data_IF_383480377206
#
_entry.id   IF_383480377206
#
_cell.length_a   1.000
_cell.length_b   1.000
_cell.length_c   1.000
_cell.angle_alpha   90.00
_cell.angle_beta   90.00
_cell.angle_gamma   90.00
#
_symmetry.space_group_name_H-M   'P 1'
#
loop_
_entity.id
_entity.type
_entity.pdbx_description
1 polymer ?
#
# COMPACT_ATOMS: atom_id res chain seq x y z
N UNK A 1 -7.03 -18.17 -25.03
CA UNK A 1 -7.54 -17.59 -23.76
C UNK A 1 -8.75 -16.26 -24.13
N UNK A 2 -9.86 -16.26 -24.15
CA UNK A 2 -10.70 -15.06 -24.36
C UNK A 2 -10.85 -14.37 -22.57
N UNK A 3 -10.92 -12.95 -22.84
CA UNK A 3 -11.91 -12.08 -21.88
C UNK A 3 -13.09 -12.91 -21.35
N UNK A 4 -13.98 -14.29 -21.65
CA UNK A 4 -14.55 -14.59 -21.11
C UNK A 4 -14.54 -15.46 -19.67
N UNK A 5 -12.74 -16.33 -20.36
CA UNK A 5 -12.63 -17.01 -19.30
C UNK A 5 -12.20 -16.41 -17.65
N UNK A 6 -11.73 -15.26 -17.69
CA UNK A 6 -11.59 -14.05 -16.65
C UNK A 6 -12.92 -13.85 -15.68
N UNK A 7 -14.00 -13.72 -17.04
CA UNK A 7 -15.62 -13.80 -16.35
C UNK A 7 -15.48 -14.58 -15.46
N UNK A 8 -15.57 -16.17 -16.15
CA UNK A 8 -16.16 -17.17 -15.68
C UNK A 8 -15.04 -17.15 -14.22
N UNK A 9 -13.89 -17.23 -14.09
CA UNK A 9 -13.19 -16.82 -13.18
C UNK A 9 -13.84 -16.16 -11.86
N UNK A 10 -14.07 -14.72 -12.53
CA UNK A 10 -14.58 -14.12 -11.60
C UNK A 10 -15.87 -14.07 -10.98
N UNK A 11 -16.77 -14.65 -11.66
CA UNK A 11 -17.91 -14.94 -10.90
C UNK A 11 -18.06 -16.37 -9.75
N UNK A 12 -16.92 -17.22 -10.13
CA UNK A 12 -16.88 -18.07 -9.28
C UNK A 12 -16.20 -17.40 -7.90
N UNK A 13 -15.37 -16.31 -8.16
CA UNK A 13 -14.87 -15.70 -6.50
C UNK A 13 -15.61 -14.37 -6.67
N UNK A 14 -16.92 -14.33 -6.84
CA UNK A 14 -17.97 -13.16 -6.32
C UNK A 14 -18.25 -13.47 -4.91
N UNK A 15 -17.51 -12.18 -4.36
CA UNK A 15 -17.81 -11.53 -2.66
C UNK A 15 -16.01 -12.53 -2.03
N UNK A 16 -15.02 -12.98 -2.93
CA UNK A 16 -13.71 -13.00 -2.23
C UNK A 16 -13.31 -11.42 -2.42
N UNK A 17 -11.79 -11.46 -1.47
CA UNK A 17 -11.52 -10.34 -1.63
C UNK A 17 -10.50 -10.34 -2.97
N UNK A 18 -10.21 -11.06 -3.53
CA UNK A 18 -9.49 -11.41 -4.38
C UNK A 18 -10.33 -10.90 -5.79
N UNK A 19 -11.82 -11.07 -5.80
CA UNK A 19 -12.35 -10.87 -6.76
C UNK A 19 -12.02 -9.68 -7.85
N UNK A 20 -12.04 -8.21 -6.81
CA UNK A 20 -12.07 -7.15 -7.73
C UNK A 20 -10.44 -7.19 -8.70
N UNK A 21 -9.39 -7.70 -8.19
CA UNK A 21 -8.27 -7.81 -9.25
C UNK A 21 -8.23 -9.02 -10.37
N UNK A 22 -9.22 -9.63 -10.25
CA UNK A 22 -9.44 -10.22 -11.65
C UNK A 22 -10.64 -9.83 -12.55
N UNK A 23 -11.17 -8.56 -11.97
CA UNK A 23 -11.67 -8.25 -12.69
C UNK A 23 -10.96 -6.68 -13.49
N UNK A 24 -10.40 -6.29 -12.29
CA UNK A 24 -9.35 -5.61 -13.08
C UNK A 24 -7.92 -5.69 -14.27
N UNK A 25 -7.90 -7.34 -13.93
CA UNK A 25 -7.37 -8.00 -14.67
C UNK A 25 -7.46 -8.08 -16.27
N UNK A 26 -9.28 -8.39 -15.85
CA UNK A 26 -10.37 -8.51 -17.38
C UNK A 26 -9.84 -7.29 -18.14
N UNK A 27 -10.32 -6.02 -17.29
CA UNK A 27 -10.00 -5.13 -17.98
C UNK A 27 -8.75 -4.33 -18.68
N UNK A 28 -8.01 -5.03 -17.96
CA UNK A 28 -6.31 -4.93 -18.49
C UNK A 28 -5.87 -5.61 -19.96
N UNK A 29 -7.14 -6.73 -19.80
CA UNK A 29 -6.88 -7.58 -20.45
C UNK A 29 -7.21 -7.06 -22.33
N UNK A 30 -8.37 -6.57 -21.94
CA UNK A 30 -9.41 -5.62 -23.15
C UNK A 30 -8.91 -4.52 -23.17
N UNK A 31 -7.67 -4.14 -22.60
CA UNK A 31 -7.56 -2.73 -23.05
C UNK A 31 -5.63 -3.44 -23.73
N UNK A 32 -5.18 -4.53 -24.34
CA UNK A 32 -4.43 -5.37 -24.39
C UNK A 32 -2.69 -4.87 -23.73
N UNK A 33 -3.19 -4.30 -21.98
CA UNK A 33 -2.35 -4.47 -21.89
C UNK A 33 -2.08 -5.61 -20.97
N UNK A 34 -1.00 -6.59 -21.32
CA UNK A 34 -0.91 -8.22 -20.91
C UNK A 34 0.14 -7.85 -20.12
N UNK A 35 0.87 -7.81 -20.03
CA UNK A 35 1.88 -7.51 -18.98
C UNK A 35 1.11 -7.16 -17.07
N UNK A 36 0.50 -6.03 -17.25
CA UNK A 36 -0.21 -5.15 -16.22
C UNK A 36 -1.47 -6.48 -15.85
N UNK A 37 -2.20 -6.80 -16.91
CA UNK A 37 -3.49 -8.30 -16.61
C UNK A 37 -2.69 -9.16 -15.56
N UNK A 38 -1.33 -9.55 -16.03
CA UNK A 38 -0.58 -10.99 -15.21
C UNK A 38 -0.46 -10.54 -13.98
N UNK A 39 0.31 -9.36 -14.39
CA UNK A 39 0.59 -9.07 -12.79
C UNK A 39 -0.65 -9.04 -11.91
N UNK A 40 -1.88 -8.47 -11.82
CA UNK A 40 -3.07 -8.79 -11.34
C UNK A 40 -3.25 -9.87 -11.15
N UNK A 41 -3.28 -10.85 -11.83
CA UNK A 41 -3.99 -12.02 -12.05
C UNK A 41 -3.21 -13.49 -10.94
N UNK A 42 -1.40 -12.86 -11.13
CA UNK A 42 -0.55 -12.99 -10.14
C UNK A 42 -1.33 -12.98 -8.39
N UNK A 43 -0.98 -11.25 -8.32
CA UNK A 43 -1.94 -10.92 -7.20
C UNK A 43 -3.14 -11.27 -6.49
N UNK A 44 -4.51 -11.51 -7.84
CA UNK A 44 -5.32 -12.08 -7.39
C UNK A 44 -5.13 -13.83 -6.94
N UNK A 45 -4.19 -14.68 -7.68
CA UNK A 45 -4.15 -15.81 -7.24
C UNK A 45 -3.26 -16.00 -5.62
N UNK A 46 -2.39 -15.81 -5.13
CA UNK A 46 -1.48 -15.23 -4.02
C UNK A 46 -2.62 -14.98 -2.92
N UNK A 47 -3.25 -13.79 -3.07
CA UNK A 47 -4.47 -13.38 -1.98
C UNK A 47 -5.86 -14.16 -1.86
N UNK A 48 -5.95 -15.35 -3.01
CA UNK A 48 -6.86 -16.23 -2.91
C UNK A 48 -6.52 -17.35 -1.91
N UNK A 49 -4.89 -18.08 -2.57
CA UNK A 49 -4.29 -18.90 -1.20
C UNK A 49 -4.13 -18.69 0.02
N UNK A 50 -4.04 -16.72 0.46
CA UNK A 50 -3.83 -16.62 1.73
C UNK A 50 -5.03 -16.85 2.34
N UNK A 51 -6.04 -16.67 1.69
CA UNK A 51 -7.39 -16.47 2.30
C UNK A 51 -7.99 -17.64 2.51
N UNK A 52 -7.68 -18.70 2.12
CA UNK A 52 -8.02 -20.33 1.66
C UNK A 52 -6.78 -21.34 2.48
N UNK A 53 -5.77 -20.67 2.83
CA UNK A 53 -4.77 -21.20 3.48
C UNK A 53 -4.93 -22.72 4.46
N UNK A 54 -5.69 -22.29 5.57
CA UNK A 54 -6.55 -23.07 6.51
C UNK A 54 -7.38 -23.93 5.77
N UNK A 55 -8.20 -23.45 4.98
CA UNK A 55 -9.22 -24.37 4.46
C UNK A 55 -8.19 -25.46 3.31
N UNK A 56 -7.57 -25.00 3.08
CA UNK A 56 -6.42 -26.11 1.94
C UNK A 56 -5.60 -27.36 2.23
N UNK A 57 -4.63 -26.41 4.10
CA UNK A 57 -3.81 -26.86 4.65
C UNK A 57 -4.27 -27.92 5.73
N UNK A 58 -5.53 -28.01 6.23
CA UNK A 58 -6.22 -28.72 7.46
C UNK A 58 -6.86 -29.94 6.82
N UNK A 59 -6.74 -30.95 7.27
CA UNK A 59 -7.85 -32.48 7.09
C UNK A 59 -9.39 -32.42 7.75
N UNK A 60 -9.98 -32.21 6.53
CA UNK A 60 -11.47 -31.74 7.14
C UNK A 60 -11.78 -32.86 8.13
N UNK A 61 -11.30 -34.18 8.53
CA UNK A 61 -11.90 -34.80 9.38
C UNK A 61 -11.12 -34.60 10.65
N UNK A 62 -9.86 -33.97 10.88
CA UNK A 62 -9.07 -33.74 11.48
C UNK A 62 -9.88 -31.93 12.52
N UNK A 63 -10.53 -31.71 11.99
CA UNK A 63 -11.11 -30.32 12.30
C UNK A 63 -11.98 -30.48 13.32
N UNK A 64 -12.72 -31.47 13.12
CA UNK A 64 -14.09 -31.73 13.50
C UNK A 64 -13.96 -33.03 14.73
N UNK A 65 -14.47 -32.37 15.64
CA UNK A 65 -14.78 -33.30 16.81
C UNK A 65 -15.61 -34.38 16.00
N UNK A 66 -14.94 -35.65 16.32
CA UNK A 66 -15.75 -37.00 16.29
C UNK A 66 -17.33 -37.31 16.74
N UNK A 67 -16.98 -37.24 17.83
CA UNK A 67 -18.30 -36.83 19.07
C UNK A 67 -19.17 -36.02 18.66
N UNK A 68 -19.28 -34.60 18.16
CA UNK A 68 -20.26 -34.40 17.56
C UNK A 68 -21.37 -34.59 17.32
N UNK A 69 -22.77 -34.36 17.15
CA UNK A 69 -23.85 -34.78 16.30
C UNK A 69 -23.88 -34.75 15.29
N UNK A 70 -23.16 -33.65 14.97
CA UNK A 70 -23.21 -33.18 12.85
C UNK A 70 -21.91 -33.24 12.68
N UNK A 71 -21.00 -33.98 13.17
CA UNK A 71 -19.63 -34.36 12.73
C UNK A 71 -19.78 -34.40 11.23
N UNK A 72 -20.30 -35.79 10.63
CA UNK A 72 -20.10 -35.76 9.02
C UNK A 72 -20.47 -34.48 7.96
N UNK A 73 -21.87 -33.73 8.99
CA UNK A 73 -22.16 -32.93 8.09
C UNK A 73 -21.27 -31.66 7.86
N UNK A 74 -20.82 -31.33 9.05
CA UNK A 74 -19.28 -30.33 9.43
C UNK A 74 -18.38 -30.62 7.87
N UNK A 75 -17.89 -31.98 8.61
CA UNK A 75 -17.04 -32.87 7.68
C UNK A 75 -17.16 -32.58 5.92
N UNK A 76 -18.61 -32.93 5.61
CA UNK A 76 -18.97 -32.91 4.09
C UNK A 76 -18.74 -31.25 3.93
N UNK A 77 -19.47 -30.70 4.19
CA UNK A 77 -19.19 -28.88 4.33
C UNK A 77 -17.82 -28.57 4.22
N UNK A 78 -16.77 -28.62 4.91
CA UNK A 78 -14.91 -28.68 4.44
C UNK A 78 -15.03 -29.13 3.44
N UNK A 79 -15.09 -30.69 3.10
CA UNK A 79 -14.68 -31.20 1.62
C UNK A 79 -15.25 -30.08 0.52
N UNK A 80 -16.48 -29.76 0.82
CA UNK A 80 -17.00 -28.75 -0.65
C UNK A 80 -16.45 -27.50 -0.69
N UNK A 81 -15.99 -27.27 0.23
CA UNK A 81 -15.40 -26.02 0.47
C UNK A 81 -14.21 -25.86 0.15
N UNK A 82 -13.21 -26.81 0.18
CA UNK A 82 -11.83 -27.12 0.00
C UNK A 82 -11.63 -27.50 -2.07
N UNK A 83 -12.55 -28.80 -2.02
CA UNK A 83 -12.72 -29.18 -3.70
C UNK A 83 -13.25 -27.78 -4.59
N UNK A 84 -13.75 -26.78 -3.87
CA UNK A 84 -14.56 -25.71 -4.87
C UNK A 84 -13.23 -24.96 -4.64
N UNK A 85 -12.17 -25.05 -3.60
CA UNK A 85 -10.91 -23.70 -3.30
C UNK A 85 -10.24 -24.22 -4.95
N UNK A 86 -9.93 -25.50 -4.71
CA UNK A 86 -8.83 -26.48 -5.70
C UNK A 86 -9.35 -25.97 -6.88
N UNK A 87 -10.39 -26.45 -7.01
CA UNK A 87 -11.25 -25.83 -9.04
C UNK A 87 -11.00 -24.55 -8.95
N UNK A 88 -10.94 -23.05 -8.30
CA UNK A 88 -10.77 -22.02 -8.65
C UNK A 88 -9.45 -21.96 -9.00
N UNK A 89 -8.58 -22.48 -8.24
CA UNK A 89 -6.90 -22.36 -8.31
C UNK A 89 -6.88 -23.30 -9.73
N UNK A 90 -7.55 -24.35 -9.70
CA UNK A 90 -6.83 -24.75 -10.89
C UNK A 90 -6.98 -24.16 -12.12
N UNK A 91 -8.21 -23.44 -12.36
CA UNK A 91 -9.00 -22.34 -13.43
C UNK A 91 -7.80 -21.51 -13.11
N UNK A 92 -7.13 -20.74 -12.07
CA UNK A 92 -6.35 -19.50 -12.58
C UNK A 92 -4.92 -20.10 -12.85
N UNK A 93 -4.85 -21.44 -12.35
CA UNK A 93 -3.47 -22.33 -13.17
C UNK A 93 -3.66 -22.42 -14.72
N UNK A 94 -4.29 -22.52 -14.93
CA UNK A 94 -4.50 -22.46 -16.66
C UNK A 94 -4.67 -21.76 -17.23
N UNK A 95 -5.13 -20.29 -16.87
CA UNK A 95 -5.15 -19.15 -17.72
C UNK A 95 -3.77 -18.41 -17.23
N UNK A 96 -2.99 -18.06 -16.40
CA UNK A 96 -1.86 -17.73 -16.43
C UNK A 96 -0.87 -17.78 -17.04
N UNK A 97 -0.50 -19.09 -17.47
CA UNK A 97 0.72 -19.68 -18.61
C UNK A 97 0.13 -18.62 -20.35
N UNK A 98 -1.37 -18.89 -20.84
CA UNK A 98 -1.43 -18.17 -21.54
C UNK A 98 -1.53 -16.74 -21.59
N UNK A 99 -1.67 -16.44 -20.45
CA UNK A 99 -1.46 -14.46 -20.16
C UNK A 99 -0.34 -14.28 -20.40
N UNK A 100 0.96 -15.46 -19.82
CA UNK A 100 1.67 -14.88 -19.82
C UNK A 100 2.89 -15.01 -21.50
N UNK A 101 2.49 -16.12 -22.15
CA UNK A 101 2.73 -16.10 -23.75
C UNK A 101 2.16 -14.47 -24.14
N UNK A 102 0.93 -14.39 -24.16
CA UNK A 102 0.28 -13.27 -24.30
C UNK A 102 1.49 -12.23 -24.11
N UNK A 103 1.83 -11.63 -22.89
CA UNK A 103 2.52 -10.93 -22.34
C UNK A 103 3.84 -10.65 -22.57
N UNK A 104 4.53 -12.16 -22.76
CA UNK A 104 6.01 -12.05 -23.88
C UNK A 104 5.76 -11.60 -25.38
N UNK A 105 4.61 -11.65 -26.03
CA UNK A 105 4.38 -11.43 -27.49
C UNK A 105 4.37 -10.29 -27.43
N UNK A 106 3.32 -9.66 -26.16
CA UNK A 106 3.46 -7.92 -26.37
C UNK A 106 5.23 -7.13 -26.37
N UNK A 107 5.58 -7.48 -25.03
CA UNK A 107 6.70 -6.98 -24.98
C UNK A 107 8.19 -7.34 -26.48
N UNK A 108 8.27 -8.41 -27.10
CA UNK A 108 8.56 -8.48 -28.25
C UNK A 108 8.34 -7.90 -29.12
N UNK A 109 6.46 -7.72 -29.26
CA UNK A 109 6.21 -6.55 -30.62
C UNK A 109 6.69 -4.86 -30.01
N UNK A 110 6.84 -4.49 -29.00
CA UNK A 110 7.08 -3.25 -28.49
C UNK A 110 8.58 -3.08 -28.80
N UNK A 111 9.23 -4.38 -29.06
CA UNK A 111 11.11 -3.87 -28.49
C UNK A 111 11.16 -4.04 -30.10
N UNK A 112 10.60 -4.77 -30.88
CA UNK A 112 10.63 -4.48 -32.43
C UNK A 112 10.23 -3.27 -32.83
N UNK A 113 8.96 -2.68 -32.65
CA UNK A 113 8.54 -1.48 -32.63
C UNK A 113 9.39 -0.26 -32.61
N UNK A 114 10.04 -0.45 -31.65
CA UNK A 114 11.06 0.60 -30.52
C UNK A 114 12.35 0.51 -31.47
N UNK A 115 12.88 -0.72 -31.94
CA UNK A 115 14.19 -0.83 -32.62
C UNK A 115 13.67 -0.27 -34.38
N UNK A 116 12.28 -0.24 -35.15
CA UNK A 116 12.01 -0.23 -36.41
C UNK A 116 12.27 1.75 -36.20
N UNK A 117 12.00 2.09 -35.07
CA UNK A 117 11.66 3.53 -35.08
C UNK A 117 13.16 4.28 -34.87
N UNK A 118 13.85 3.12 -34.06
CA UNK A 118 15.32 4.10 -34.19
C UNK A 118 16.04 4.01 -35.12
N UNK A 119 15.88 3.43 -36.56
CA UNK A 119 16.26 3.11 -37.90
C UNK A 119 15.28 3.85 -38.73
N UNK A 120 14.62 4.70 -38.66
CA UNK A 120 14.45 5.60 -39.13
C UNK A 120 15.21 6.92 -39.60
N UNK A 121 15.82 7.64 -40.53
CA UNK A 121 16.74 8.69 -41.09
C UNK A 121 16.13 9.72 -40.92
N UNK A 122 16.48 10.67 -40.21
CA UNK A 122 16.04 12.11 -39.92
C UNK A 122 15.75 12.83 -41.33
N UNK A 123 14.21 13.06 -41.84
CA UNK A 123 13.76 13.60 -43.28
C UNK A 123 14.34 14.88 -42.24
N UNK A 124 15.37 15.83 -43.15
CA UNK A 124 14.80 17.57 -43.26
C UNK A 124 14.16 17.77 -43.74
N UNK A 125 13.33 18.72 -43.44
CA UNK A 125 12.34 19.36 -44.20
C UNK A 125 11.87 20.97 -43.78
N UNK A 126 12.29 21.85 -44.47
CA UNK A 126 12.54 23.13 -43.41
C UNK A 126 11.55 23.89 -43.81
N UNK A 127 11.05 24.78 -43.29
CA UNK A 127 10.18 25.90 -43.54
C UNK A 127 8.77 26.04 -43.29
N UNK A 128 7.97 27.00 -43.17
CA UNK A 128 7.57 27.96 -42.48
C UNK A 128 7.38 28.77 -41.43
N UNK A 129 7.71 29.24 -40.53
CA UNK A 129 7.60 30.62 -39.70
C UNK A 129 6.13 31.65 -38.91
N UNK A 130 7.05 32.25 -38.27
CA UNK A 130 5.71 32.82 -37.70
C UNK A 130 5.19 33.05 -36.20
N UNK A 131 5.72 33.79 -35.23
CA UNK A 131 5.04 34.58 -34.14
C UNK A 131 5.10 34.45 -32.93
N UNK A 132 6.67 35.29 -32.02
CA UNK A 132 6.19 35.67 -30.97
C UNK A 132 5.36 35.26 -29.85
N UNK A 133 5.99 34.92 -28.67
CA UNK A 133 5.54 34.96 -27.37
C UNK A 133 6.17 34.84 -25.95
N UNK A 134 6.45 35.91 -25.92
CA UNK A 134 7.52 36.11 -23.87
C UNK A 134 7.86 35.19 -23.28
N UNK A 135 9.09 35.01 -22.85
CA UNK A 135 9.54 34.96 -21.24
C UNK A 135 8.48 33.87 -20.03
N UNK A 136 8.94 33.20 -20.10
CA UNK A 136 9.23 32.89 -18.55
C UNK A 136 10.36 31.63 -18.16
N UNK A 137 11.31 31.64 -17.78
CA UNK A 137 12.24 30.47 -16.80
C UNK A 137 12.02 30.00 -16.07
N UNK A 138 11.50 29.04 -16.31
CA UNK A 138 11.03 28.04 -15.36
C UNK A 138 12.49 27.17 -15.16
N UNK A 139 13.27 27.22 -13.95
CA UNK A 139 14.58 26.58 -13.19
C UNK A 139 14.01 25.28 -13.10
N UNK A 140 13.75 24.20 -13.56
CA UNK A 140 13.53 23.13 -13.27
C UNK A 140 14.94 22.63 -12.10
N UNK A 141 14.68 22.46 -10.96
CA UNK A 141 15.20 22.13 -10.26
C UNK A 141 15.20 20.54 -9.91
N UNK A 142 15.86 19.51 -10.08
CA UNK A 142 15.51 18.37 -10.08
C UNK A 142 15.06 17.76 -8.51
N UNK A 143 13.87 17.00 -8.52
CA UNK A 143 13.29 16.46 -8.23
C UNK A 143 13.99 15.45 -6.92
N UNK A 144 14.40 15.84 -5.65
CA UNK A 144 15.24 15.06 -4.98
C UNK A 144 14.26 13.83 -4.54
N UNK A 145 14.54 12.61 -5.55
CA UNK A 145 13.99 11.63 -5.10
C UNK A 145 14.24 10.89 -3.77
N UNK A 146 13.00 10.74 -3.05
CA UNK A 146 12.82 10.96 -1.51
C UNK A 146 13.38 9.45 -0.80
N UNK A 147 13.93 8.46 -1.29
CA UNK A 147 15.04 7.92 -1.13
C UNK A 147 15.90 7.48 0.41
N UNK A 148 16.12 8.66 0.44
CA UNK A 148 17.23 9.30 1.28
C UNK A 148 17.46 9.20 2.86
N UNK A 149 16.34 9.40 2.95
CA UNK A 149 16.18 9.62 4.47
C UNK A 149 15.87 8.18 5.68
N UNK A 150 15.47 7.49 4.24
CA UNK A 150 15.14 5.74 5.09
C UNK A 150 16.28 4.44 5.16
N UNK A 151 17.49 4.79 4.64
CA UNK A 151 18.24 3.89 4.34
C UNK A 151 19.29 3.81 4.85
N UNK A 152 19.47 2.75 5.53
CA UNK A 152 20.62 2.16 6.67
C UNK A 152 21.83 2.73 6.50
N UNK A 153 22.62 3.34 6.86
CA UNK A 153 24.15 3.63 6.71
C UNK A 153 25.23 2.79 7.78
N UNK A 154 26.81 2.30 7.28
CA UNK A 154 27.80 1.29 7.77
C UNK A 154 27.87 1.75 9.07
N UNK A 155 27.36 3.28 9.28
CA UNK A 155 27.93 3.62 10.78
C UNK A 155 26.90 3.01 11.76
N UNK A 156 25.71 2.76 11.59
CA UNK A 156 24.50 2.57 12.30
C UNK A 156 24.11 1.20 12.58
N UNK A 157 25.12 0.11 12.16
CA UNK A 157 25.16 -1.23 12.10
C UNK A 157 26.05 -1.02 13.18
N UNK A 158 25.16 -1.45 14.19
CA UNK A 158 26.26 -1.96 15.85
C UNK A 158 27.01 -3.18 15.76
N UNK A 159 28.35 -2.85 16.04
CA UNK A 159 29.32 -3.80 15.92
C UNK A 159 28.69 -5.57 16.33
N UNK A 160 27.81 -5.39 17.88
CA UNK A 160 27.26 -6.52 18.55
C UNK A 160 26.32 -7.47 17.07
N UNK A 161 25.69 -6.58 16.51
CA UNK A 161 24.52 -7.13 15.15
C UNK A 161 25.38 -8.01 14.41
N UNK A 162 26.98 -7.41 13.82
CA UNK A 162 27.73 -8.71 13.09
C UNK A 162 28.60 -9.19 13.69
N UNK A 163 28.41 -9.46 14.84
CA UNK A 163 29.10 -10.10 15.37
C UNK A 163 27.72 -11.36 15.74
N UNK A 164 27.11 -11.20 15.84
CA UNK A 164 25.45 -11.99 15.86
C UNK A 164 25.13 -12.64 14.99
N UNK A 165 25.40 -11.66 13.52
CA UNK A 165 24.88 -12.12 12.33
C UNK A 165 25.96 -13.14 12.00
N UNK A 166 27.22 -13.48 11.92
CA UNK A 166 28.24 -13.96 11.62
C UNK A 166 28.13 -15.10 12.55
N UNK A 167 27.72 -15.80 13.52
CA UNK A 167 27.18 -16.63 14.03
C UNK A 167 25.58 -17.34 13.86
N UNK A 168 25.40 -17.14 13.37
CA UNK A 168 23.79 -17.06 12.59
C UNK A 168 23.59 -18.17 11.67
N UNK A 169 23.08 -18.93 11.23
CA UNK A 169 23.04 -19.69 10.29
C UNK A 169 21.63 -18.38 9.09
N UNK A 170 22.04 -18.82 7.72
CA UNK A 170 21.51 -18.40 6.76
C UNK A 170 19.94 -17.82 6.91
N UNK A 171 19.51 -18.84 7.46
CA UNK A 171 17.77 -18.85 7.79
C UNK A 171 17.70 -17.66 9.14
N UNK A 172 18.49 -17.93 10.28
CA UNK A 172 18.70 -17.00 11.21
C UNK A 172 19.21 -15.63 10.84
N UNK A 173 19.80 -15.72 10.45
CA UNK A 173 20.08 -14.02 9.72
C UNK A 173 19.23 -13.24 9.31
N UNK A 174 18.29 -14.08 8.27
CA UNK A 174 17.28 -13.48 7.55
C UNK A 174 16.37 -13.07 8.43
N UNK A 175 15.79 -13.90 9.34
CA UNK A 175 15.19 -13.72 10.76
C UNK A 175 15.64 -11.92 12.05
N UNK A 176 17.28 -12.42 12.12
CA UNK A 176 17.71 -11.47 12.55
C UNK A 176 17.33 -10.09 12.51
N UNK A 177 17.44 -9.85 10.48
CA UNK A 177 17.26 -8.94 10.19
C UNK A 177 16.01 -8.54 9.85
N UNK A 178 15.25 -9.14 9.79
CA UNK A 178 13.83 -8.47 9.63
C UNK A 178 13.09 -8.21 11.08
N UNK A 179 13.75 -8.47 12.45
CA UNK A 179 13.43 -8.35 13.42
C UNK A 179 13.70 -6.64 13.81
N UNK A 180 15.20 -6.55 13.13
CA UNK A 180 15.48 -5.32 13.39
C UNK A 180 15.62 -3.93 12.20
N UNK A 181 15.23 -4.41 11.08
CA UNK A 181 15.51 -3.07 10.12
C UNK A 181 14.39 -3.78 8.88
N UNK A 182 13.86 -3.01 8.24
CA UNK A 182 13.24 -3.09 6.84
C UNK A 182 14.08 -3.48 6.02
N UNK A 183 13.42 -3.73 4.96
CA UNK A 183 14.28 -4.31 3.74
C UNK A 183 13.42 -3.99 2.32
N UNK A 184 13.98 -3.67 1.49
CA UNK A 184 13.68 -3.20 0.21
C UNK A 184 14.86 -3.83 -1.01
N UNK A 185 14.01 -4.85 -1.94
CA UNK A 185 14.60 -5.24 -3.07
C UNK A 185 15.32 -3.87 -4.36
N UNK A 186 16.25 -3.93 -4.68
CA UNK A 186 17.28 -3.02 -5.40
C UNK A 186 16.38 -3.37 -6.96
N UNK A 187 15.53 -2.64 -7.59
CA UNK A 187 14.58 -2.72 -8.59
C UNK A 187 16.01 -1.63 -9.94
N UNK A 188 15.46 -0.65 -9.80
CA UNK A 188 16.26 0.40 -10.48
C UNK A 188 17.94 0.69 -10.03
N UNK A 189 18.85 1.14 -11.10
CA UNK A 189 19.92 1.45 -10.67
C UNK A 189 20.07 3.19 -9.66
N UNK A 190 18.85 3.63 -9.53
CA UNK A 190 18.38 4.50 -8.53
C UNK A 190 19.06 4.09 -7.13
N UNK A 191 18.22 2.81 -6.79
CA UNK A 191 18.22 2.57 -5.60
C UNK A 191 19.83 1.81 -4.79
N UNK A 192 20.65 2.19 -5.76
CA UNK A 192 21.65 1.62 -5.50
C UNK A 192 22.51 3.16 -5.20
N UNK A 193 22.38 3.44 -4.05
CA UNK A 193 23.02 4.54 -3.07
C UNK A 193 24.44 4.22 -2.37
N UNK A 194 25.43 5.22 -2.72
CA UNK A 194 26.52 5.32 -2.17
C UNK A 194 26.57 5.16 -0.49
N UNK A 195 27.37 4.50 0.82
CA UNK A 195 27.28 4.45 1.74
C UNK A 195 25.31 3.10 2.43
N UNK A 196 24.66 3.04 1.85
CA UNK A 196 24.05 2.30 2.43
C UNK A 196 24.47 0.76 2.25
N UNK A 197 23.50 0.43 3.23
CA UNK A 197 24.03 -1.28 4.10
C UNK A 197 23.38 -2.17 3.07
N UNK A 198 23.58 -2.85 2.46
CA UNK A 198 22.62 -4.12 1.54
C UNK A 198 22.81 -5.53 2.15
N UNK A 199 21.63 -6.30 2.38
CA UNK A 199 22.15 -7.84 2.58
C UNK A 199 22.28 -8.82 1.46
N UNK A 200 23.47 -9.20 1.14
CA UNK A 200 23.35 -10.20 -0.27
C UNK A 200 23.43 -11.50 0.11
N UNK A 201 22.09 -12.24 -0.60
CA UNK A 201 22.22 -13.82 -0.30
C UNK A 201 22.80 -14.23 -1.41
N UNK A 202 23.90 -15.04 -0.98
CA UNK A 202 25.15 -15.83 -2.00
C UNK A 202 23.93 -17.45 -1.55
N UNK A 203 24.51 -18.48 -2.77
CA UNK A 203 24.27 -20.10 -2.34
C UNK A 203 25.09 -20.80 -1.65
N UNK A 204 26.31 -20.40 -0.95
CA UNK A 204 26.82 -21.12 -0.55
C UNK A 204 26.61 -20.50 1.48
N UNK A 205 26.88 -18.84 1.13
CA UNK A 205 27.04 -17.56 2.42
C UNK A 205 26.23 -16.35 1.72
N UNK A 206 25.80 -15.37 2.89
CA UNK A 206 25.29 -14.34 3.05
C UNK A 206 25.96 -13.26 3.99
N UNK A 207 26.03 -12.33 2.85
CA UNK A 207 26.98 -10.94 3.25
C UNK A 207 26.13 -9.99 3.60
N UNK A 208 27.07 -9.15 4.75
CA UNK A 208 26.50 -7.75 4.80
C UNK A 208 27.17 -6.77 4.72
N UNK A 209 27.02 -6.12 3.48
CA UNK A 209 28.24 -5.15 2.40
C UNK A 209 27.62 -3.60 2.88
N UNK A 210 28.30 -2.68 2.64
CA UNK A 210 27.98 -1.95 2.60
C UNK A 210 28.78 -0.94 1.19
N UNK A 211 27.78 0.00 0.18
CA UNK A 211 28.29 0.40 -0.82
C UNK A 211 29.03 1.68 -0.71
N UNK A 212 30.68 1.30 -1.14
CA UNK A 212 31.57 2.69 -1.02
C UNK A 212 31.39 3.78 -2.05
N UNK A 213 31.14 3.06 -3.04
CA UNK A 213 31.61 4.19 -4.61
C UNK A 213 30.28 4.06 -5.66
N UNK A 214 29.49 5.09 -5.96
CA UNK A 214 28.41 4.78 -6.95
C UNK A 214 28.96 6.34 -7.88
N UNK A 215 29.95 6.74 -8.36
CA UNK A 215 30.90 7.35 -9.37
C UNK A 215 29.73 7.44 -10.63
N UNK A 216 29.03 6.97 -10.71
CA UNK A 216 28.44 6.43 -12.38
C UNK A 216 29.78 5.48 -13.30
N UNK A 217 30.49 5.13 -12.62
CA UNK A 217 31.60 4.20 -13.30
C UNK A 217 31.35 2.96 -12.81
N UNK A 218 30.70 1.54 -13.56
CA UNK A 218 30.59 0.14 -13.17
C UNK A 218 32.48 -0.47 -13.18
N UNK A 219 32.68 -1.08 -12.11
CA UNK A 219 32.02 -1.51 -10.84
C UNK A 219 31.53 -1.05 -9.89
N UNK A 220 30.48 -1.32 -9.32
CA UNK A 220 30.31 -0.92 -7.69
C UNK A 220 31.18 -1.15 -7.15
N UNK A 221 31.77 -0.56 -5.94
CA UNK A 221 32.35 -1.39 -4.53
C UNK A 221 31.75 -1.81 -3.91
N UNK A 222 31.70 -3.11 -3.34
CA UNK A 222 31.21 -3.39 -1.86
C UNK A 222 32.12 -3.91 -0.92
N UNK A 223 31.84 -3.02 0.33
CA UNK A 223 32.66 -3.95 1.80
C UNK A 223 31.97 -4.72 2.45
N UNK A 224 32.44 -5.90 2.59
CA UNK A 224 31.94 -6.71 3.55
C UNK A 224 32.11 -6.09 5.21
N UNK A 225 31.13 -5.87 5.73
CA UNK A 225 31.02 -5.45 7.45
C UNK A 225 31.82 -6.02 8.39
N UNK A 226 31.71 -7.54 8.01
CA UNK A 226 31.86 -8.52 8.92
C UNK A 226 33.57 -8.49 8.83
N UNK A 227 34.09 -8.98 7.58
CA UNK A 227 35.50 -9.17 6.86
C UNK A 227 36.47 -7.79 7.05
N UNK A 228 35.43 -6.49 6.10
CA UNK A 228 36.28 -5.65 5.91
C UNK A 228 36.94 -5.85 4.48
N UNK A 229 37.00 -7.59 3.85
CA UNK A 229 37.32 -7.53 2.31
C UNK A 229 36.08 -6.69 1.26
N UNK A 230 36.69 -5.99 0.12
CA UNK A 230 36.55 -5.43 -0.74
C UNK A 230 36.09 -6.25 -2.09
N UNK A 231 35.12 -6.05 -2.53
CA UNK A 231 34.59 -6.46 -3.93
C UNK A 231 34.14 -6.12 -5.02
N UNK A 232 34.26 -5.93 -6.20
CA UNK A 232 33.46 -5.30 -6.88
C UNK A 232 32.33 -5.98 -7.65
N UNK A 233 30.87 -5.66 -8.23
CA UNK A 233 29.85 -6.28 -8.58
C UNK A 233 29.16 -5.43 -9.67
N UNK A 234 29.13 -5.58 -11.11
CA UNK A 234 28.64 -4.51 -12.86
C UNK A 234 27.33 -4.27 -11.73
N UNK A 235 27.12 -2.83 -12.25
CA UNK A 235 25.88 -2.32 -11.45
C UNK A 235 24.58 -2.94 -12.32
N UNK A 236 24.39 -3.73 -13.36
CA UNK A 236 23.47 -4.38 -14.31
C UNK A 236 23.13 -5.61 -13.21
N UNK A 237 23.74 -6.30 -12.89
CA UNK A 237 24.29 -7.72 -12.23
C UNK A 237 23.60 -7.79 -10.66
N UNK A 238 23.99 -6.51 -10.07
CA UNK A 238 23.43 -6.11 -8.55
C UNK A 238 21.54 -5.57 -8.78
N UNK A 239 21.24 -5.25 -9.85
CA UNK A 239 20.17 -4.88 -10.18
C UNK A 239 19.32 -6.21 -10.77
N UNK A 240 20.05 -7.24 -11.19
CA UNK A 240 19.26 -8.47 -11.68
C UNK A 240 19.22 -9.34 -9.93
N UNK A 241 19.92 -9.62 -9.78
CA UNK A 241 20.44 -10.27 -8.08
C UNK A 241 19.21 -9.17 -7.27
N UNK A 242 18.89 -8.23 -7.45
CA UNK A 242 17.50 -7.48 -6.75
C UNK A 242 16.20 -7.63 -7.43
N UNK A 243 16.24 -7.91 -8.25
CA UNK A 243 14.74 -8.65 -9.10
C UNK A 243 14.67 -10.14 -8.59
N UNK A 244 15.49 -10.98 -8.17
CA UNK A 244 15.32 -11.79 -7.86
C UNK A 244 15.13 -12.45 -6.50
N UNK A 245 15.68 -11.27 -5.47
CA UNK A 245 15.49 -11.08 -4.29
C UNK A 245 16.74 -11.61 -3.37
N UNK A 246 17.49 -11.63 -4.06
CA UNK A 246 19.09 -12.05 -3.88
C UNK A 246 19.72 -11.09 -3.04
N UNK A 247 19.26 -9.67 -3.47
CA UNK A 247 19.88 -8.25 -2.61
C UNK A 247 18.77 -7.68 -2.53
N UNK A 248 18.90 -6.85 -1.27
CA UNK A 248 17.95 -6.53 -0.74
C UNK A 248 18.58 -4.76 0.58
N UNK A 249 18.52 -3.81 -0.12
CA UNK A 249 18.81 -2.76 0.89
C UNK A 249 18.23 -2.77 1.97
N UNK A 250 18.91 -2.53 3.14
CA UNK A 250 18.32 -2.35 4.73
C UNK A 250 18.12 -0.81 4.85
N UNK A 251 16.71 -0.72 5.35
CA UNK A 251 16.39 0.47 6.08
C UNK A 251 16.02 0.40 7.61
N UNK A 252 16.26 1.62 8.21
CA UNK A 252 15.94 1.73 9.36
C UNK A 252 14.23 1.36 9.76
N UNK A 253 14.21 0.19 10.71
CA UNK A 253 12.98 -0.56 11.27
C UNK A 253 11.91 0.69 11.63
N UNK A 254 10.69 0.74 10.66
CA UNK A 254 9.48 2.07 11.32
C UNK A 254 9.40 1.68 12.75
N UNK A 255 9.67 0.78 13.86
CA UNK A 255 10.19 0.85 15.19
C UNK A 255 10.92 1.40 15.50
N UNK A 256 11.77 1.68 14.75
CA UNK A 256 13.17 2.63 15.73
C UNK A 256 13.87 3.55 15.09
N UNK A 257 12.62 3.99 13.70
CA UNK A 257 12.16 5.25 13.45
C UNK A 257 11.04 6.22 13.99
N UNK A 258 10.50 4.97 15.16
CA UNK A 258 9.43 5.74 16.38
C UNK A 258 10.43 5.61 17.27
N UNK A 259 11.71 5.03 17.84
CA UNK A 259 11.86 5.28 18.67
C UNK A 259 13.77 6.57 18.80
N UNK A 260 14.29 6.55 17.93
CA UNK A 260 15.47 7.64 17.61
C UNK A 260 15.10 8.92 17.77
N UNK A 261 13.27 8.97 17.22
CA UNK A 261 12.56 10.52 17.58
C UNK A 261 11.68 10.35 19.18
N UNK A 262 12.12 9.58 19.67
CA UNK A 262 11.54 9.65 21.15
C UNK A 262 12.67 10.44 22.21
N UNK A 263 13.99 10.33 22.20
CA UNK A 263 15.41 10.55 22.76
C UNK A 263 15.48 12.34 22.45
N UNK A 264 15.21 13.62 21.51
CA UNK A 264 15.01 14.98 22.04
C UNK A 264 13.32 14.95 22.06
N UNK A 265 13.35 14.50 23.30
CA UNK A 265 12.60 15.51 24.51
C UNK A 265 10.58 16.14 23.85
N UNK A 266 9.97 15.65 22.82
CA UNK A 266 8.65 16.10 22.36
C UNK A 266 7.90 14.48 22.64
N UNK A 267 7.34 14.59 23.49
CA UNK A 267 6.49 14.19 23.76
C UNK A 267 5.21 13.68 23.06
N UNK A 268 4.67 12.80 22.74
CA UNK A 268 3.62 11.83 21.72
C UNK A 268 2.35 13.26 21.44
N UNK A 269 2.09 13.83 22.37
CA UNK A 269 1.67 15.04 22.34
C UNK A 269 1.98 16.37 21.17
N UNK A 270 3.38 16.01 20.78
CA UNK A 270 3.94 17.05 20.22
C UNK A 270 3.65 16.41 19.10
N UNK A 271 3.78 15.70 18.47
CA UNK A 271 3.97 15.05 16.77
C UNK A 271 2.31 15.20 16.36
N UNK A 272 1.05 14.77 17.36
CA UNK A 272 -0.15 14.44 17.23
C UNK A 272 -0.37 16.04 17.41
N UNK A 273 -0.01 17.32 17.29
CA UNK A 273 -0.24 18.57 16.99
C UNK A 273 0.39 19.11 16.01
N UNK A 274 0.92 18.82 15.57
CA UNK A 274 1.43 19.41 14.16
C UNK A 274 0.69 18.83 12.82
N UNK A 275 -0.37 19.72 13.12
CA UNK A 275 -1.45 19.33 11.91
C UNK A 275 -0.86 19.66 10.45
N UNK A 276 -1.09 18.68 9.41
CA UNK A 276 -0.41 18.32 8.04
C UNK A 276 -1.71 18.10 7.00
N UNK A 277 -1.63 18.61 5.53
CA UNK A 277 -2.19 18.58 4.77
C UNK A 277 -2.93 17.03 4.49
N UNK A 278 -2.61 16.03 5.45
CA UNK A 278 -2.87 14.82 5.25
C UNK A 278 -3.86 14.94 6.29
N UNK A 279 -3.68 15.25 7.74
CA UNK A 279 -4.72 14.96 8.27
C UNK A 279 -6.31 15.96 8.24
N UNK A 280 -6.04 16.97 6.90
CA UNK A 280 -7.14 17.65 6.52
C UNK A 280 -7.78 16.94 5.50
N UNK A 281 -6.60 16.09 4.51
CA UNK A 281 -7.82 15.20 3.86
C UNK A 281 -8.27 13.53 4.31
N UNK A 282 -7.68 13.27 5.29
CA UNK A 282 -8.47 12.35 6.12
C UNK A 282 -9.50 12.63 7.17
N UNK A 283 -9.75 14.17 7.80
CA UNK A 283 -11.33 14.05 7.83
C UNK A 283 -11.73 14.47 6.65
N UNK A 284 -11.75 15.11 5.42
CA UNK A 284 -12.62 15.19 4.26
C UNK A 284 -12.88 14.18 3.67
N UNK A 285 -12.36 12.74 3.63
CA UNK A 285 -12.51 11.20 3.59
C UNK A 285 -13.73 11.14 4.71
N UNK A 286 -13.85 11.06 6.18
CA UNK A 286 -14.51 10.97 7.09
C UNK A 286 -15.49 11.31 6.95
N UNK A 287 -15.50 12.63 6.60
CA UNK A 287 -16.76 13.68 6.60
C UNK A 287 -17.82 13.04 5.14
N UNK A 288 -17.16 12.89 4.01
CA UNK A 288 -17.60 12.26 2.77
C UNK A 288 -18.20 10.67 3.17
N UNK A 289 -17.55 9.86 4.12
CA UNK A 289 -17.97 8.59 4.36
C UNK A 289 -18.95 8.79 5.12
N UNK A 290 -19.26 9.72 6.31
CA UNK A 290 -20.50 9.73 7.71
C UNK A 290 -21.46 10.38 6.63
N UNK A 291 -21.42 11.06 5.65
CA UNK A 291 -22.84 11.39 4.69
C UNK A 291 -23.36 12.07 5.54
N UNK A 292 -23.17 13.05 6.61
CA UNK A 292 -23.69 13.58 7.03
C UNK A 292 -23.57 14.98 7.63
N UNK A 293 -22.24 15.67 6.81
CA UNK A 293 -21.46 17.04 7.14
C UNK A 293 -21.93 17.64 6.08
N UNK A 294 -22.50 17.98 6.36
CA UNK A 294 -23.27 19.44 5.57
C UNK A 294 -21.69 20.38 4.72
N UNK A 295 -21.75 20.31 3.23
CA UNK A 295 -20.73 21.06 2.61
C UNK A 295 -19.15 20.61 2.93
N UNK A 296 -19.13 19.04 2.99
CA UNK A 296 -17.56 18.19 2.96
C UNK A 296 -16.95 18.97 1.91
N UNK A 297 -16.93 19.14 0.87
CA UNK A 297 -16.25 19.64 -0.05
C UNK A 297 -15.33 20.97 0.26
N UNK A 298 -16.15 21.75 1.33
CA UNK A 298 -15.19 22.95 2.14
C UNK A 298 -14.14 22.57 2.95
N UNK A 299 -14.04 21.28 3.00
CA UNK A 299 -13.00 21.05 3.20
C UNK A 299 -11.73 21.09 2.89
N UNK A 300 -12.01 20.57 1.41
CA UNK A 300 -11.09 20.65 0.59
C UNK A 300 -10.47 21.81 0.24
N UNK A 301 -11.64 23.37 0.05
CA UNK A 301 -11.16 24.27 0.04
C UNK A 301 -10.49 25.15 0.92
N UNK A 302 -10.71 24.68 2.44
CA UNK A 302 -9.69 25.29 3.39
C UNK A 302 -8.59 24.19 3.35
N UNK A 303 -8.33 23.02 2.91
CA UNK A 303 -7.30 22.86 2.78
C UNK A 303 -5.83 23.33 1.64
N UNK A 304 -6.81 23.84 0.69
CA UNK A 304 -6.04 23.69 -1.11
C UNK A 304 -5.29 25.36 -0.77
N UNK A 305 -6.46 25.87 -0.02
CA UNK A 305 -6.28 27.63 -0.04
C UNK A 305 -5.99 28.02 1.15
N UNK A 306 -6.93 27.89 2.13
CA UNK A 306 -6.62 28.81 3.13
C UNK A 306 -5.25 28.38 4.18
N UNK A 307 -5.02 27.02 4.28
CA UNK A 307 -4.60 26.18 5.09
C UNK A 307 -3.07 26.33 4.62
N UNK A 308 -2.61 26.44 3.11
CA UNK A 308 -1.89 26.53 2.47
C UNK A 308 -1.04 27.73 2.26
N UNK A 309 -1.70 28.81 2.47
CA UNK A 309 -1.49 30.02 2.64
C UNK A 309 -1.19 30.95 4.23
N UNK A 310 -1.68 29.59 5.23
CA UNK A 310 -0.90 30.31 6.31
C UNK A 310 -2.50 31.33 6.72
N UNK A 311 -3.34 31.01 6.20
CA UNK A 311 -4.66 31.64 7.11
C UNK A 311 -5.03 31.02 7.77
N UNK A 312 -4.72 30.19 8.78
CA UNK A 312 -5.31 29.12 10.04
C UNK A 312 -6.03 30.21 10.41
N UNK A 313 -6.32 31.32 10.71
CA UNK A 313 -8.05 31.50 11.31
C UNK A 313 -9.17 31.46 10.89
N UNK A 314 -8.96 32.17 9.45
CA UNK A 314 -10.10 31.30 8.51
C UNK A 314 -10.32 30.07 8.32
N UNK A 315 -9.43 29.08 8.15
CA UNK A 315 -9.36 27.98 8.29
C UNK A 315 -9.80 27.05 9.77
N UNK A 316 -9.71 27.92 10.53
CA UNK A 316 -10.18 27.35 12.02
C UNK A 316 -11.97 28.32 11.94
N UNK A 317 -12.20 28.73 11.64
CA UNK A 317 -13.04 29.84 11.41
C UNK A 317 -14.37 28.48 10.63
N UNK A 318 -14.22 28.36 9.47
CA UNK A 318 -14.57 27.41 8.67
C UNK A 318 -14.79 26.27 9.14
N UNK A 319 -13.89 25.04 9.41
CA UNK A 319 -13.87 24.11 10.07
C UNK A 319 -14.55 23.89 11.65
N UNK A 320 -14.66 25.15 12.63
CA UNK A 320 -15.52 25.26 13.38
C UNK A 320 -16.89 25.26 13.42
N UNK A 321 -17.47 26.34 12.14
CA UNK A 321 -18.95 26.08 11.63
C UNK A 321 -19.08 25.03 11.59
N UNK A 322 -18.51 24.05 10.37
CA UNK A 322 -18.65 22.81 9.92
C UNK A 322 -18.59 21.81 11.23
N UNK A 323 -17.88 22.25 12.27
CA UNK A 323 -18.08 20.76 13.06
C UNK A 323 -19.59 21.29 14.05
N UNK A 324 -19.68 22.36 13.96
CA UNK A 324 -20.78 22.95 15.30
C UNK A 324 -21.75 22.16 13.78
N UNK A 325 -22.34 22.43 12.49
CA UNK A 325 -23.28 21.64 12.00
C UNK A 325 -23.76 20.10 11.99
N UNK A 326 -21.74 19.35 11.91
CA UNK A 326 -21.84 18.41 11.87
C UNK A 326 -22.69 17.26 13.30
N UNK A 327 -22.33 18.10 14.28
CA UNK A 327 -22.69 18.09 16.12
C UNK A 327 -24.19 18.10 16.24
N UNK A 328 -24.99 19.02 15.14
CA UNK A 328 -26.08 19.07 15.09
C UNK A 328 -26.65 17.83 14.66
N UNK A 329 -26.22 17.50 13.27
CA UNK A 329 -27.20 16.51 13.11
C UNK A 329 -26.59 15.45 13.36
N UNK A 330 -25.77 15.32 13.78
CA UNK A 330 -25.50 13.71 14.32
C UNK A 330 -26.11 13.93 15.96
N UNK A 331 -26.35 14.82 16.56
CA UNK A 331 -27.64 14.29 17.71
C UNK A 331 -28.85 14.53 17.52
N UNK A 332 -29.20 15.15 16.16
CA UNK A 332 -30.27 14.85 15.66
C UNK A 332 -30.86 13.43 14.67
N UNK A 333 -30.11 12.60 14.56
CA UNK A 333 -29.82 11.38 14.34
C UNK A 333 -29.82 10.62 15.41
N UNK A 334 -29.27 10.96 16.33
CA UNK A 334 -29.08 9.94 17.33
C UNK A 334 -30.31 10.16 18.15
N UNK A 335 -31.18 11.06 18.59
CA UNK A 335 -32.77 11.45 18.80
C UNK A 335 -33.37 10.95 17.95
N UNK A 336 -33.33 10.52 16.45
CA UNK A 336 -34.45 9.72 15.75
C UNK A 336 -34.03 8.66 16.12
N UNK A 337 -32.60 7.50 16.06
CA UNK A 337 -32.71 6.42 16.39
C UNK A 337 -33.48 5.86 17.76
N UNK A 338 -33.40 6.98 18.42
CA UNK A 338 -33.85 6.51 19.96
C UNK A 338 -35.32 6.53 19.68
N UNK A 339 -35.66 7.51 19.07
CA UNK A 339 -37.21 7.43 18.50
C UNK A 339 -37.61 6.34 17.87
N UNK A 340 -37.46 5.97 16.99
CA UNK A 340 -36.83 4.76 15.84
C UNK A 340 -37.59 3.27 16.26
N UNK A 341 -36.40 3.28 17.51
CA UNK A 341 -35.59 2.07 19.15
C UNK A 341 -37.16 1.99 19.49
N UNK A 342 -37.69 3.36 20.16
CA UNK A 342 -38.75 3.08 20.81
C UNK A 342 -40.31 2.40 20.11
N UNK A 343 -40.28 3.15 18.81
CA UNK A 343 -41.39 2.85 18.15
C UNK A 343 -41.35 1.60 17.41
N UNK A 344 -40.05 0.84 17.35
CA UNK A 344 -40.35 -0.81 17.03
C UNK A 344 -40.51 -1.41 18.16
N UNK A 345 -40.17 -1.14 19.79
CA UNK A 345 -40.03 -1.52 20.53
C UNK A 345 -41.49 -1.85 20.80
N UNK A 346 -42.11 -0.48 20.69
CA UNK A 346 -43.53 -0.42 21.40
C UNK A 346 -44.76 -1.44 20.49
N UNK A 347 -43.78 -1.78 19.17
CA UNK A 347 -44.99 -2.23 18.14
C UNK A 347 -45.65 -1.44 17.33
N UNK A 348 -45.27 0.17 17.60
CA UNK A 348 -45.61 0.86 16.36
C UNK A 348 -45.24 0.56 14.93
N UNK A 349 -43.72 0.57 14.90
CA UNK A 349 -43.62 -0.09 13.63
C UNK A 349 -43.20 -1.24 13.51
N UNK A 350 -43.98 -2.54 12.83
CA UNK A 350 -43.57 -3.81 12.70
C UNK A 350 -42.59 -4.03 11.64
N UNK A 351 -41.17 -5.39 12.38
CA UNK A 351 -40.74 -5.42 11.79
C UNK A 351 -39.89 -6.78 11.85
N UNK A 352 -39.61 -7.39 10.74
CA UNK A 352 -39.39 -8.41 11.16
C UNK A 352 -37.93 -8.90 11.70
N UNK A 353 -37.63 -9.98 12.73
CA UNK A 353 -36.33 -9.89 13.47
C UNK A 353 -34.76 -9.70 12.86
N UNK A 354 -35.20 -10.21 11.46
CA UNK A 354 -33.64 -10.49 10.28
C UNK A 354 -33.74 -8.90 9.95
N UNK A 355 -34.71 -8.28 9.67
CA UNK A 355 -34.54 -6.39 8.79
C UNK A 355 -34.38 -5.68 10.08
N UNK A 356 -34.72 -5.77 11.65
CA UNK A 356 -34.27 -5.51 12.94
C UNK A 356 -32.83 -5.86 12.72
N UNK A 357 -32.42 -6.90 12.61
CA UNK A 357 -30.91 -7.26 12.99
C UNK A 357 -29.70 -6.13 12.10
N UNK A 358 -30.32 -6.66 10.25
CA UNK A 358 -29.58 -5.96 9.25
C UNK A 358 -29.63 -4.19 9.70
N UNK A 359 -31.03 -3.67 10.29
CA UNK A 359 -31.39 -2.31 10.47
C UNK A 359 -29.87 -1.68 11.45
N UNK A 360 -30.23 -2.45 12.77
CA UNK A 360 -29.53 -2.85 13.97
C UNK A 360 -27.67 -2.42 13.44
N UNK A 361 -27.23 -3.20 12.17
CA UNK A 361 -25.89 -3.08 11.67
C UNK A 361 -25.70 -2.43 10.76
N UNK A 362 -26.61 -1.47 9.94
CA UNK A 362 -26.09 -0.50 9.23
C UNK A 362 -26.05 0.60 9.77
N UNK A 363 -26.89 1.01 11.39
CA UNK A 363 -27.01 1.54 12.10
C UNK A 363 -25.67 2.07 13.16
N UNK A 364 -25.29 1.04 13.39
CA UNK A 364 -24.27 0.65 13.84
C UNK A 364 -22.93 1.01 13.08
N UNK A 365 -22.64 0.55 11.72
CA UNK A 365 -21.72 1.21 10.84
C UNK A 365 -21.61 2.54 10.88
N UNK A 366 -22.89 3.19 10.70
CA UNK A 366 -22.97 4.68 10.86
C UNK A 366 -22.38 5.31 11.73
N UNK A 367 -22.58 4.78 13.32
CA UNK A 367 -22.44 5.49 14.65
C UNK A 367 -20.74 5.51 14.36
N UNK A 368 -20.30 4.29 13.94
CA UNK A 368 -18.48 4.33 13.71
C UNK A 368 -17.93 5.38 12.60
N UNK A 369 -19.01 6.02 11.33
CA UNK A 369 -18.10 6.52 10.80
C UNK A 369 -18.37 7.72 10.89
N UNK A 370 -19.57 8.45 12.26
CA UNK A 370 -19.77 9.46 12.53
C UNK A 370 -18.68 9.69 13.72
N UNK A 371 -18.13 8.50 14.40
CA UNK A 371 -17.02 8.67 15.48
C UNK A 371 -15.75 8.96 15.33
N UNK A 372 -15.09 8.14 13.97
CA UNK A 372 -14.58 8.44 13.27
C UNK A 372 -14.11 9.94 12.51
N UNK A 373 -15.32 10.41 12.12
CA UNK A 373 -15.46 12.18 11.55
C UNK A 373 -15.29 13.29 12.64
N UNK A 374 -15.74 13.09 13.62
CA UNK A 374 -15.62 13.63 15.16
C UNK A 374 -14.50 13.39 15.54
N UNK A 375 -13.33 12.46 15.62
CA UNK A 375 -12.37 12.79 16.23
C UNK A 375 -11.15 13.08 14.83
N UNK A 376 -11.38 13.25 13.86
CA UNK A 376 -10.88 14.13 12.83
C UNK A 376 -10.90 15.62 12.72
N UNK A 377 -12.10 15.89 13.29
CA UNK A 377 -12.61 17.21 13.56
C UNK A 377 -11.85 17.70 14.35
N UNK A 378 -11.74 17.07 15.78
CA UNK A 378 -11.49 17.56 16.94
C UNK A 378 -9.70 17.63 16.33
N UNK A 379 -9.25 16.44 16.24
CA UNK A 379 -7.60 16.47 15.41
C UNK A 379 -7.04 17.93 15.13
N UNK A 380 -8.10 18.33 14.01
CA UNK A 380 -7.83 19.17 13.12
C UNK A 380 -8.22 20.85 13.74
N UNK A 381 -8.99 20.75 14.38
CA UNK A 381 -9.46 21.90 15.51
C UNK A 381 -8.23 22.17 16.63
N UNK A 382 -7.44 21.02 17.20
CA UNK A 382 -6.47 21.27 18.05
C UNK A 382 -5.47 21.81 17.12
N UNK A 383 -5.23 21.17 16.08
CA UNK A 383 -4.00 21.65 15.05
C UNK A 383 -3.79 22.81 15.07
N UNK A 384 -5.07 23.08 14.14
CA UNK A 384 -5.12 24.83 14.20
C UNK A 384 -5.19 25.60 14.84
N UNK A 385 -5.68 25.43 16.65
CA UNK A 385 -5.54 26.49 17.43
C UNK A 385 -4.04 26.39 17.78
N UNK A 386 -2.98 25.16 18.08
CA UNK A 386 -2.02 25.04 18.36
C UNK A 386 -0.88 26.15 16.94
N UNK A 387 -1.19 26.02 16.36
CA UNK A 387 -0.52 27.08 14.83
C UNK A 387 -1.19 28.18 15.06
N UNK A 388 -2.36 28.41 15.76
CA UNK A 388 -2.69 29.61 15.91
C UNK A 388 -1.84 30.50 17.28
N UNK A 389 -1.67 29.70 18.35
CA UNK A 389 -0.77 29.45 19.36
C UNK A 389 0.46 30.36 19.16
N UNK A 390 1.08 29.61 18.06
CA UNK A 390 2.77 29.76 17.39
C UNK A 390 2.75 31.09 16.99
N UNK A 391 2.08 31.46 16.07
CA UNK A 391 2.32 32.87 15.26
C UNK A 391 2.28 32.86 14.13
N UNK A 392 2.50 31.48 13.86
CA UNK A 392 2.72 30.79 12.61
C UNK A 392 2.13 31.27 10.94
#
# INVERSE_FOLDING_TARGET
MNAEDLQSIYDELRGSRSAPLVMDARSLFLDQQYTAALGKMTEAQEKYQESRFRILKQDPVKQVDPKAKDADRQIRRLVRKREKAEEILAMIDEVLPELKKLSDKEKTKKAKEAAQAESAPPTDDASSDVADSESATNDESPSESGLDADTLTADEVSPDFVDQFMQSTTQEQIELIGQRFGFQPIQTDQDVVAGTVCFLKGDDESLLVCLSKVDGREPVEMVNLATGGTFHVPLNVLVEFGQERKVVVLLRSPAEVRQLSDDEGATDEVRDRVLDMGALSQLMDSAQRCGIVPGADQIAYVRDKEFRTGQYDLALQIIESLNGKFVANASARSQRLMREDADIASGRVKMSPKELHAKRLRDRTQDQAIERARSRFNRVLDGLRVLLKQGV
#
